data_IF_953329241406
#
_entry.id   IF_953329241406
#
_cell.length_a   1.000
_cell.length_b   1.000
_cell.length_c   1.000
_cell.angle_alpha   90.00
_cell.angle_beta   90.00
_cell.angle_gamma   90.00
#
_symmetry.space_group_name_H-M   'P 1'
#
loop_
_entity.id
_entity.type
_entity.pdbx_description
1 polymer ?
#
# COMPACT_ATOMS: atom_id res chain seq x y z
N UNK A 1 1.21 30.01 -8.09
CA UNK A 1 1.58 30.10 -6.66
C UNK A 1 3.42 30.10 -6.63
N UNK A 2 4.00 30.54 -5.90
CA UNK A 2 5.46 30.06 -6.28
C UNK A 2 6.29 28.77 -5.55
N UNK A 3 6.75 27.90 -6.16
CA UNK A 3 7.46 26.81 -5.75
C UNK A 3 8.98 27.28 -3.86
N UNK A 4 7.79 27.59 -3.05
CA UNK A 4 8.92 27.05 -2.03
C UNK A 4 8.81 25.43 -2.44
N UNK A 5 10.43 25.28 -2.74
CA UNK A 5 10.34 23.70 -2.85
C UNK A 5 9.96 23.11 -1.68
N UNK A 6 8.91 22.66 -0.96
CA UNK A 6 8.68 21.99 -0.03
C UNK A 6 9.74 21.00 0.39
N UNK A 7 10.25 20.96 1.69
CA UNK A 7 11.21 19.66 1.81
C UNK A 7 10.56 19.05 2.91
N UNK A 8 10.48 17.83 2.89
CA UNK A 8 10.11 16.76 3.84
C UNK A 8 11.16 16.15 4.76
N UNK A 9 11.06 15.46 5.59
CA UNK A 9 11.74 15.37 6.14
C UNK A 9 11.68 13.46 6.16
N UNK A 10 13.29 13.03 6.77
CA UNK A 10 12.98 11.38 6.80
C UNK A 10 11.62 10.56 8.27
N UNK A 11 11.14 11.57 8.61
CA UNK A 11 10.03 11.21 9.13
C UNK A 11 8.71 11.16 8.37
N UNK A 12 8.74 12.14 7.68
CA UNK A 12 7.34 12.46 6.47
C UNK A 12 7.60 11.21 5.65
N UNK A 13 8.43 10.90 4.78
CA UNK A 13 8.86 9.19 4.10
C UNK A 13 9.02 8.56 5.05
N UNK A 14 9.16 8.05 5.43
CA UNK A 14 8.84 7.05 6.35
C UNK A 14 7.25 6.72 6.89
N UNK A 15 6.45 7.67 7.06
CA UNK A 15 4.85 7.83 7.22
C UNK A 15 4.76 7.54 5.62
N UNK A 16 5.01 8.23 5.12
CA UNK A 16 4.35 8.23 3.58
C UNK A 16 4.88 6.22 3.19
N UNK A 17 5.76 6.34 3.62
CA UNK A 17 5.89 4.61 3.07
C UNK A 17 5.64 3.69 4.03
N UNK A 18 5.06 3.82 4.74
CA UNK A 18 4.18 3.28 5.52
C UNK A 18 2.69 3.26 5.23
N UNK A 19 2.33 4.57 4.90
CA UNK A 19 0.86 4.34 4.51
C UNK A 19 0.59 4.41 3.18
N UNK A 20 1.43 4.10 2.48
CA UNK A 20 1.17 3.96 1.08
C UNK A 20 1.10 2.50 0.94
N UNK A 21 1.79 1.77 1.49
CA UNK A 21 1.93 0.36 1.88
C UNK A 21 1.11 -0.80 2.34
N UNK A 22 0.21 -0.09 4.09
CA UNK A 22 -0.54 -0.54 4.35
C UNK A 22 -1.61 -0.46 3.54
N UNK A 23 -1.82 -1.57 2.57
CA UNK A 23 -2.91 -1.40 1.76
C UNK A 23 -3.92 -2.69 2.67
N UNK A 24 -4.96 -3.25 1.83
CA UNK A 24 -5.97 -4.24 1.99
C UNK A 24 -5.17 -5.58 2.75
N UNK A 25 -4.22 -5.69 2.58
CA UNK A 25 -2.99 -7.31 3.35
C UNK A 25 -3.80 -7.16 4.34
N UNK A 26 -3.53 -6.23 5.31
CA UNK A 26 -4.07 -6.56 6.57
C UNK A 26 -5.06 -7.13 6.76
N UNK A 27 -6.56 -6.34 6.34
CA UNK A 27 -7.59 -6.98 6.86
C UNK A 27 -8.16 -8.48 6.36
N UNK A 28 -7.61 -8.76 5.19
CA UNK A 28 -7.44 -10.09 4.43
C UNK A 28 -6.37 -11.39 5.44
N UNK A 29 -5.17 -10.71 6.04
CA UNK A 29 -4.35 -11.49 6.58
C UNK A 29 -4.69 -12.60 7.19
N UNK A 30 -4.45 -13.81 7.33
CA UNK A 30 -3.15 -14.30 6.18
C UNK A 30 -4.08 -14.98 5.40
N UNK A 31 -4.81 -14.77 4.53
CA UNK A 31 -5.53 -14.94 3.38
C UNK A 31 -4.61 -15.00 1.82
N UNK A 32 -4.17 -15.81 1.81
CA UNK A 32 -2.88 -16.11 0.37
C UNK A 32 -3.54 -16.81 -0.30
N UNK A 33 -3.59 -16.47 -2.04
CA UNK A 33 -3.83 -17.10 -2.90
C UNK A 33 -3.60 -18.85 -2.60
N UNK A 34 -4.33 -19.10 -3.40
CA UNK A 34 -4.79 -21.48 -3.30
C UNK A 34 -4.71 -21.57 -1.94
N UNK A 35 -5.28 -20.78 -0.97
CA UNK A 35 -5.66 -21.03 0.57
C UNK A 35 -4.39 -21.89 1.11
N UNK A 36 -2.90 -21.60 0.99
CA UNK A 36 -1.78 -21.87 2.12
C UNK A 36 -1.72 -20.79 2.71
N UNK A 37 -2.07 -20.70 3.69
CA UNK A 37 -1.99 -19.90 5.30
C UNK A 37 -1.12 -20.32 6.27
N UNK A 38 -0.74 -21.59 5.88
CA UNK A 38 0.18 -21.94 7.20
C UNK A 38 1.68 -21.63 7.32
N UNK A 39 1.98 -21.36 6.56
CA UNK A 39 3.43 -20.45 6.76
C UNK A 39 3.20 -19.23 5.86
N UNK A 40 2.12 -18.25 6.23
CA UNK A 40 1.79 -17.00 5.52
C UNK A 40 2.79 -16.35 6.64
N UNK A 41 3.18 -16.28 8.04
CA UNK A 41 4.25 -15.52 8.48
C UNK A 41 5.49 -15.61 7.89
N UNK A 42 5.71 -16.56 7.71
CA UNK A 42 7.15 -16.43 6.74
C UNK A 42 7.09 -15.75 5.48
N UNK A 43 6.24 -16.28 4.59
CA UNK A 43 6.04 -15.54 3.13
C UNK A 43 5.97 -13.99 3.14
N UNK A 44 5.72 -13.49 4.30
CA UNK A 44 5.26 -11.95 4.17
C UNK A 44 6.90 -11.63 4.49
N UNK A 45 7.79 -12.77 5.16
CA UNK A 45 8.97 -11.65 5.56
C UNK A 45 9.79 -12.08 4.22
N UNK A 46 9.10 -13.10 3.15
CA UNK A 46 10.42 -13.31 2.42
C UNK A 46 9.81 -12.49 1.29
N UNK A 47 8.70 -12.54 0.82
CA UNK A 47 7.76 -11.34 0.28
C UNK A 47 8.22 -9.76 0.19
N UNK A 48 8.27 -9.43 1.29
CA UNK A 48 9.21 -8.06 1.75
C UNK A 48 10.60 -7.97 1.11
N UNK A 49 11.24 -8.81 1.13
CA UNK A 49 12.83 -8.88 0.64
C UNK A 49 12.85 -7.87 -0.70
N UNK A 50 12.45 -7.97 -1.94
CA UNK A 50 12.43 -7.42 -3.51
C UNK A 50 12.19 -5.86 -3.16
N UNK A 51 11.26 -5.74 -1.82
CA UNK A 51 11.12 -4.41 -1.62
C UNK A 51 12.29 -3.54 -1.03
N UNK A 52 13.11 -3.70 -0.35
CA UNK A 52 14.02 -3.32 0.23
C UNK A 52 15.23 -3.07 -1.02
N UNK A 53 15.23 -4.00 -1.80
CA UNK A 53 16.55 -4.17 -3.08
C UNK A 53 15.74 -2.92 -4.06
N UNK A 54 14.30 -2.67 -4.11
CA UNK A 54 13.58 -1.34 -4.32
C UNK A 54 13.82 -0.15 -3.96
N UNK A 55 13.75 -0.21 -2.93
CA UNK A 55 14.26 1.21 -1.61
C UNK A 55 16.12 1.71 -1.79
N UNK A 56 16.43 0.42 -1.86
CA UNK A 56 18.00 0.75 -2.34
C UNK A 56 18.37 1.16 -3.63
N UNK A 57 17.79 0.84 -4.62
CA UNK A 57 18.00 1.23 -6.10
C UNK A 57 16.87 2.77 -6.09
N UNK A 58 15.91 3.25 -5.52
CA UNK A 58 15.01 4.78 -5.06
C UNK A 58 16.04 5.14 -4.56
N UNK A 59 17.06 4.89 -3.37
CA UNK A 59 17.90 6.00 -2.53
C UNK A 59 19.19 5.83 -3.79
N UNK A 60 19.72 4.85 -4.34
CA UNK A 60 20.59 5.39 -5.22
C UNK A 60 21.19 6.32 -6.34
N UNK A 61 19.26 6.26 -6.72
CA UNK A 61 18.82 7.09 -8.05
C UNK A 61 18.71 8.52 -7.56
N UNK A 62 18.21 8.78 -6.17
CA UNK A 62 18.06 10.07 -5.52
C UNK A 62 19.64 10.40 -5.03
N UNK A 63 20.44 9.79 -4.75
CA UNK A 63 21.54 10.66 -4.81
C UNK A 63 22.46 10.64 -6.13
N UNK A 64 22.67 9.97 -6.85
CA UNK A 64 22.98 10.08 -8.21
C UNK A 64 22.51 11.49 -9.15
N UNK A 65 21.28 11.61 -9.03
CA UNK A 65 20.73 12.53 -9.96
C UNK A 65 20.52 13.58 -9.01
N UNK A 66 20.88 14.42 -7.54
CA UNK A 66 20.51 15.19 -7.09
C UNK A 66 19.08 15.53 -6.95
N UNK A 67 17.95 14.71 -6.32
CA UNK A 67 17.17 14.80 -6.46
C UNK A 67 16.16 15.28 -7.57
N UNK A 68 16.53 15.12 -8.67
CA UNK A 68 15.88 15.69 -9.84
C UNK A 68 14.73 14.23 -10.04
N UNK A 69 13.87 14.49 -10.49
CA UNK A 69 12.03 14.27 -10.94
C UNK A 69 12.64 12.97 -11.82
N UNK A 70 12.55 11.78 -11.31
CA UNK A 70 12.77 10.24 -11.93
C UNK A 70 11.70 9.99 -13.49
N UNK A 71 11.12 10.76 -13.72
CA UNK A 71 9.86 10.16 -14.79
C UNK A 71 10.16 11.52 -15.93
N UNK A 72 10.61 12.70 -15.21
CA UNK A 72 11.73 13.51 -16.03
C UNK A 72 13.13 12.94 -16.50
N UNK A 73 13.96 12.36 -15.49
CA UNK A 73 15.05 11.39 -16.49
C UNK A 73 14.64 10.82 -17.20
N UNK A 74 13.81 9.91 -16.78
CA UNK A 74 13.17 8.81 -17.57
C UNK A 74 13.22 9.19 -19.05
N UNK A 75 12.58 10.26 -19.21
CA UNK A 75 11.53 10.67 -20.80
C UNK A 75 12.97 11.05 -21.08
N UNK A 76 13.90 11.44 -20.56
CA UNK A 76 15.65 11.95 -21.67
C UNK A 76 15.87 10.88 -22.10
N UNK A 77 15.94 9.61 -21.31
CA UNK A 77 16.51 8.28 -21.49
C UNK A 77 16.24 7.44 -22.39
N UNK A 78 14.52 7.70 -22.40
CA UNK A 78 13.88 6.26 -23.42
C UNK A 78 13.09 6.82 -24.48
N UNK A 79 12.94 7.89 -24.74
CA UNK A 79 12.45 8.31 -25.81
C UNK A 79 10.61 8.44 -25.89
N UNK A 80 10.29 9.24 -26.50
CA UNK A 80 8.52 9.44 -26.53
C UNK A 80 8.06 8.90 -26.53
N UNK A 81 7.98 7.84 -27.88
CA UNK A 81 7.03 6.74 -27.50
C UNK A 81 7.11 6.01 -26.69
N UNK A 82 8.26 4.99 -26.46
CA UNK A 82 8.46 4.17 -24.74
C UNK A 82 8.01 4.92 -23.79
N UNK A 83 8.38 6.06 -23.64
CA UNK A 83 8.14 7.00 -22.59
C UNK A 83 6.06 6.70 -22.13
N UNK A 84 5.81 7.25 -23.56
CA UNK A 84 4.21 7.43 -23.78
C UNK A 84 3.92 6.35 -22.86
N UNK A 85 4.19 4.70 -23.23
CA UNK A 85 3.65 3.48 -23.04
C UNK A 85 3.74 3.32 -21.47
N UNK A 86 5.22 3.52 -20.81
CA UNK A 86 5.26 3.47 -19.93
C UNK A 86 4.03 3.82 -18.65
N UNK A 87 4.12 5.57 -19.17
CA UNK A 87 3.31 5.97 -18.42
C UNK A 87 1.99 5.81 -18.54
N UNK A 88 1.31 5.71 -19.37
CA UNK A 88 -0.52 5.05 -19.95
C UNK A 88 -0.38 3.75 -18.89
N UNK A 89 0.59 3.10 -19.07
CA UNK A 89 0.62 1.76 -18.09
C UNK A 89 0.34 1.66 -16.76
N UNK A 90 1.09 2.94 -16.41
CA UNK A 90 1.65 3.09 -14.31
C UNK A 90 0.15 4.09 -14.27
N UNK A 91 -0.62 5.35 -15.17
CA UNK A 91 -1.73 5.74 -14.48
C UNK A 91 -2.48 4.83 -14.62
N UNK A 92 -3.01 3.72 -15.96
CA UNK A 92 -4.19 2.65 -15.16
C UNK A 92 -3.66 2.07 -14.47
N UNK A 93 -2.69 1.54 -14.43
CA UNK A 93 -2.19 1.08 -13.01
C UNK A 93 -2.75 1.22 -11.73
N UNK A 94 -1.98 2.76 -11.32
CA UNK A 94 -2.55 3.56 -10.34
C UNK A 94 -4.01 4.01 -10.01
N UNK A 95 -4.86 3.98 -11.02
CA UNK A 95 -6.05 4.43 -11.16
C UNK A 95 -6.47 2.90 -10.81
N UNK A 96 -6.75 2.02 -11.59
CA UNK A 96 -6.77 0.53 -10.80
C UNK A 96 -6.76 0.56 -9.27
N UNK A 97 -5.27 0.71 -9.15
CA UNK A 97 -5.65 0.84 -7.48
C UNK A 97 -6.69 1.26 -6.96
N UNK A 98 -6.68 2.76 -6.99
CA UNK A 98 -7.46 3.78 -6.59
C UNK A 98 -8.80 3.01 -6.50
N UNK A 99 -9.34 2.87 -7.95
CA UNK A 99 -10.68 1.57 -8.00
C UNK A 99 -10.95 0.81 -7.12
N UNK A 100 -9.54 0.15 -6.61
CA UNK A 100 -9.75 -1.24 -6.14
C UNK A 100 -10.30 -1.21 -4.46
N UNK A 101 -9.36 -0.35 -3.84
CA UNK A 101 -9.09 0.19 -2.59
C UNK A 101 -10.02 0.80 -2.11
N UNK A 102 -11.48 1.50 -3.11
CA UNK A 102 -12.48 2.11 -3.06
C UNK A 102 -13.32 1.22 -2.69
N UNK A 103 -13.39 0.20 -3.55
CA UNK A 103 -14.71 -1.24 -3.54
C UNK A 103 -14.14 -2.19 -2.45
N UNK A 104 -12.94 -2.07 -1.92
CA UNK A 104 -12.98 -2.58 -0.80
C UNK A 104 -13.48 -2.17 0.68
N UNK A 105 -12.66 -0.98 0.82
CA UNK A 105 -12.71 -0.17 1.98
C UNK A 105 -14.84 0.02 1.82
N UNK A 106 -15.39 -0.11 0.80
CA UNK A 106 -16.91 -0.01 0.62
C UNK A 106 -17.80 -1.76 0.78
N UNK A 107 -16.89 -2.59 0.43
CA UNK A 107 -16.83 -3.70 1.06
C UNK A 107 -17.00 -3.95 2.39
N UNK A 108 -15.92 -3.32 3.39
CA UNK A 108 -15.35 -3.59 4.43
C UNK A 108 -16.65 -2.74 5.18
N UNK A 109 -16.66 -1.71 5.08
CA UNK A 109 -17.68 -0.75 5.68
C UNK A 109 -19.33 -1.35 5.84
N UNK A 110 -19.62 -1.93 4.53
CA UNK A 110 -21.02 -2.69 4.31
C UNK A 110 -21.22 -3.68 5.34
N UNK A 111 -19.86 -4.82 5.62
CA UNK A 111 -20.23 -6.09 6.21
C UNK A 111 -19.91 -5.63 7.73
N UNK A 112 -18.89 -5.11 7.90
CA UNK A 112 -18.35 -4.51 9.11
C UNK A 112 -19.40 -3.59 10.45
N UNK A 113 -19.10 -2.66 9.67
CA UNK A 113 -19.76 -1.38 10.16
C UNK A 113 -21.36 -1.06 10.25
N UNK A 114 -21.77 -0.46 8.99
CA UNK A 114 -23.03 -0.27 8.05
C UNK A 114 -23.93 -0.92 7.14
N UNK A 115 -24.17 -2.00 8.09
CA UNK A 115 -24.77 -2.99 7.17
C UNK A 115 -26.44 -3.03 6.49
N UNK A 116 -26.38 -1.78 6.90
CA UNK A 116 -28.32 -1.38 6.57
C UNK A 116 -27.92 -0.27 5.23
N UNK A 117 -26.55 0.24 5.06
CA UNK A 117 -26.36 1.79 4.46
C UNK A 117 -26.19 1.53 3.34
N UNK A 118 -26.91 2.28 2.31
CA UNK A 118 -27.17 2.18 0.98
C UNK A 118 -25.78 2.72 0.21
N UNK A 119 -25.12 1.97 -1.03
CA UNK A 119 -23.71 1.91 -0.99
C UNK A 119 -22.99 3.19 -1.27
N UNK A 120 -23.85 4.47 -1.85
CA UNK A 120 -23.75 5.68 -2.04
C UNK A 120 -23.16 6.33 -1.39
N UNK A 121 -24.05 6.28 -0.05
CA UNK A 121 -23.51 7.22 1.11
C UNK A 121 -22.60 7.10 1.80
N UNK A 122 -21.80 5.59 1.20
CA UNK A 122 -20.21 5.17 1.74
C UNK A 122 -19.57 5.75 1.11
N UNK A 123 -19.22 5.71 -0.17
CA UNK A 123 -18.75 6.14 -0.99
C UNK A 123 -18.31 7.44 -1.66
N UNK A 124 -19.88 8.00 -1.60
CA UNK A 124 -19.55 9.37 -1.79
C UNK A 124 -18.80 10.41 -0.89
N UNK A 125 -18.52 10.49 -0.10
CA UNK A 125 -18.04 11.02 0.96
C UNK A 125 -16.37 10.76 1.11
N UNK A 126 -16.20 9.20 0.94
CA UNK A 126 -14.91 9.02 1.02
C UNK A 126 -13.93 9.90 -0.41
N UNK A 127 -14.81 9.23 -1.40
CA UNK A 127 -14.21 10.10 -3.08
C UNK A 127 -13.90 11.24 -2.86
N UNK A 128 -14.99 11.66 -2.70
CA UNK A 128 -14.90 13.53 -1.96
C UNK A 128 -13.66 13.91 -1.07
N UNK A 129 -13.51 13.58 0.01
CA UNK A 129 -12.69 13.47 1.15
C UNK A 129 -11.47 13.15 0.24
N UNK A 130 -11.19 12.34 -0.68
CA UNK A 130 -9.72 12.14 -1.14
C UNK A 130 -9.57 12.88 -2.41
N UNK A 131 -10.42 13.11 -2.77
CA UNK A 131 -10.84 13.81 -4.35
C UNK A 131 -10.02 15.65 -3.92
N UNK A 132 -10.92 15.99 -2.71
CA UNK A 132 -10.17 17.42 -1.99
C UNK A 132 -9.12 17.05 -1.61
N UNK A 133 -8.19 16.31 -0.59
CA UNK A 133 -7.15 16.14 -0.43
C UNK A 133 -5.78 16.35 -1.28
N UNK A 134 -6.37 15.54 -2.30
CA UNK A 134 -5.48 15.47 -3.68
C UNK A 134 -5.32 16.66 -4.43
N UNK A 135 -7.12 17.83 -4.39
CA UNK A 135 -6.89 18.95 -4.94
C UNK A 135 -5.73 19.40 -3.66
N UNK A 136 -5.90 19.79 -2.72
CA UNK A 136 -5.34 20.82 -1.98
C UNK A 136 -3.59 20.35 -1.87
N UNK A 137 -3.21 19.20 -2.66
CA UNK A 137 -1.60 18.76 -3.00
C UNK A 137 -0.72 17.73 -2.10
N UNK A 138 0.41 17.89 -1.99
CA UNK A 138 1.39 16.54 -1.92
C UNK A 138 1.17 16.95 -0.28
N UNK A 139 1.75 18.00 -0.31
CA UNK A 139 2.30 18.38 1.62
C UNK A 139 0.67 18.32 2.64
N UNK A 140 -0.57 18.74 2.15
CA UNK A 140 -1.43 17.78 3.11
C UNK A 140 -1.65 16.54 3.15
N UNK A 141 -1.70 15.81 1.77
CA UNK A 141 -1.75 14.52 1.87
C UNK A 141 -0.42 13.76 2.88
N UNK A 142 0.68 14.25 2.78
CA UNK A 142 1.74 14.11 3.94
C UNK A 142 1.68 14.16 5.15
N UNK A 143 1.20 15.63 5.18
CA UNK A 143 0.73 16.14 6.92
C UNK A 143 -0.39 15.20 6.97
N UNK A 144 -1.14 14.70 6.29
CA UNK A 144 -2.08 14.02 7.04
C UNK A 144 -2.03 12.89 7.22
N UNK A 145 -1.15 12.14 6.44
CA UNK A 145 -0.04 10.63 6.81
C UNK A 145 0.40 10.72 7.73
N UNK A 146 1.31 11.62 8.28
CA UNK A 146 2.60 11.89 9.23
C UNK A 146 1.76 12.10 10.55
N UNK A 147 0.39 12.70 10.25
CA UNK A 147 -0.37 13.00 11.66
C UNK A 147 -1.15 11.14 12.18
N UNK A 148 -1.47 10.70 11.86
CA UNK A 148 -2.15 9.33 11.75
C UNK A 148 -1.44 8.32 12.24
N UNK A 149 -0.37 7.91 11.34
CA UNK A 149 0.50 7.09 11.58
C UNK A 149 1.18 6.64 12.68
N UNK A 150 1.62 7.37 13.65
CA UNK A 150 1.87 7.10 15.09
C UNK A 150 0.90 6.28 15.91
N UNK A 151 -0.45 6.87 16.03
CA UNK A 151 -1.54 6.10 16.54
C UNK A 151 -2.05 5.43 15.67
N UNK A 152 -2.02 5.00 14.50
CA UNK A 152 -2.23 3.77 13.63
C UNK A 152 -1.61 2.50 14.29
N UNK A 153 0.10 2.98 14.33
CA UNK A 153 1.39 2.25 14.69
C UNK A 153 0.67 1.85 16.30
N UNK A 154 0.59 2.77 17.37
CA UNK A 154 0.11 2.17 18.29
C UNK A 154 -0.91 1.65 18.71
N UNK A 155 -1.88 2.06 17.90
CA UNK A 155 -3.02 1.33 18.44
C UNK A 155 -3.14 -0.23 17.39
N UNK A 156 -2.39 -0.71 16.37
CA UNK A 156 -1.83 -1.88 16.04
C UNK A 156 -1.01 -2.88 16.69
N UNK A 157 -0.31 -1.74 17.71
CA UNK A 157 0.74 -2.75 18.76
C UNK A 157 0.08 -2.64 19.83
N UNK A 158 -1.23 -2.21 20.18
CA UNK A 158 -1.98 -2.82 21.51
C UNK A 158 -3.17 -3.79 20.89
N UNK A 159 -3.56 -3.70 19.88
CA UNK A 159 -4.36 -5.10 19.63
C UNK A 159 -3.52 -6.26 19.42
N UNK A 160 -1.96 -6.19 18.58
CA UNK A 160 -1.27 -7.35 19.14
C UNK A 160 -0.77 -7.75 19.83
N UNK A 161 -0.49 -6.88 21.06
CA UNK A 161 0.03 -7.15 22.55
C UNK A 161 -1.51 -7.88 23.15
N UNK A 162 -2.71 -7.72 22.49
CA UNK A 162 -4.04 -7.79 23.48
C UNK A 162 -4.35 -9.36 23.04
N UNK A 163 -3.75 -10.18 21.40
CA UNK A 163 -3.70 -11.51 20.39
C UNK A 163 -2.84 -11.95 21.18
N UNK A 164 -2.04 -11.43 21.50
CA UNK A 164 -0.64 -12.36 21.89
C UNK A 164 -0.75 -13.17 23.37
N UNK A 165 -1.40 -11.75 24.16
CA UNK A 165 -1.92 -12.24 25.43
C UNK A 165 -2.95 -12.85 26.16
N UNK A 166 -3.69 -13.21 24.75
CA UNK A 166 -5.08 -13.61 24.88
C UNK A 166 -5.04 -15.19 25.22
N UNK A 167 -6.02 -15.57 26.23
CA UNK A 167 -5.89 -17.00 26.37
C UNK A 167 -6.35 -17.95 25.41
N UNK A 168 -6.92 -17.77 23.80
CA UNK A 168 -7.10 -18.17 22.90
C UNK A 168 -5.85 -18.17 21.83
N UNK A 169 -4.93 -17.70 22.51
CA UNK A 169 -3.40 -17.81 21.91
C UNK A 169 -2.76 -19.07 22.11
N UNK A 170 -2.46 -19.57 21.10
CA UNK A 170 -1.65 -20.85 21.59
C UNK A 170 -0.74 -21.13 20.12
N UNK A 171 0.33 -21.45 20.39
CA UNK A 171 2.27 -21.42 19.57
C UNK A 171 1.60 -22.94 18.90
N UNK A 172 1.02 -24.17 19.70
CA UNK A 172 0.32 -25.59 18.87
C UNK A 172 -0.29 -25.27 17.76
N UNK A 173 -1.24 -24.60 17.65
CA UNK A 173 -2.36 -24.04 16.75
C UNK A 173 -1.15 -23.46 15.26
N UNK A 174 0.35 -22.88 15.21
CA UNK A 174 0.45 -22.41 14.54
C UNK A 174 1.52 -23.40 13.75
N UNK A 175 1.24 -24.08 12.31
CA UNK A 175 1.52 -24.97 11.74
C UNK A 175 3.29 -24.65 11.37
N UNK A 176 4.05 -26.19 11.47
CA UNK A 176 5.09 -25.97 10.86
C UNK A 176 5.45 -26.03 9.59
N UNK A 177 6.78 -25.06 9.29
CA UNK A 177 6.95 -24.38 8.05
C UNK A 177 6.98 -25.74 6.69
N UNK A 178 7.28 -26.86 7.50
CA UNK A 178 8.39 -28.32 6.59
C UNK A 178 6.82 -28.72 6.07
N UNK A 179 5.29 -28.60 5.68
CA UNK A 179 4.69 -29.72 5.38
C UNK A 179 3.79 -28.56 3.89
N UNK A 180 4.57 -27.64 3.48
CA UNK A 180 4.29 -26.90 1.52
C UNK A 180 5.08 -27.03 0.92
N UNK A 181 4.65 -27.64 -0.14
CA UNK A 181 5.33 -27.76 -1.63
C UNK A 181 5.97 -26.42 -2.13
N UNK A 182 7.27 -26.17 -2.23
CA UNK A 182 8.05 -25.00 -2.67
C UNK A 182 7.52 -24.30 -3.68
N UNK A 183 6.88 -25.13 -4.81
CA UNK A 183 6.23 -24.01 -6.01
C UNK A 183 5.41 -24.04 -5.36
N UNK A 184 4.37 -24.08 -4.88
CA UNK A 184 3.32 -23.52 -3.81
C UNK A 184 3.31 -22.31 -3.11
N UNK A 185 4.10 -22.77 -2.47
CA UNK A 185 4.80 -21.51 -1.48
C UNK A 185 5.19 -20.44 -1.92
N UNK A 186 5.98 -20.40 -3.08
CA UNK A 186 6.66 -19.62 -4.13
C UNK A 186 5.33 -18.78 -4.68
N UNK A 187 4.62 -19.34 -5.47
CA UNK A 187 2.98 -18.98 -6.47
C UNK A 187 2.14 -18.09 -5.43
N UNK A 188 2.01 -18.65 -4.33
CA UNK A 188 0.98 -18.11 -3.06
C UNK A 188 1.99 -16.74 -2.81
N UNK A 189 3.09 -16.72 -2.45
CA UNK A 189 3.92 -15.48 -1.76
C UNK A 189 4.43 -14.44 -2.83
N UNK A 190 3.92 -14.85 -3.69
CA UNK A 190 4.03 -13.42 -5.33
C UNK A 190 2.19 -12.72 -5.31
N UNK A 191 1.60 -13.66 -4.71
CA UNK A 191 0.31 -12.91 -4.62
C UNK A 191 0.35 -11.73 -3.53
N UNK A 192 0.93 -12.22 -2.56
CA UNK A 192 1.14 -11.37 -1.12
C UNK A 192 2.40 -10.50 -1.48
N UNK A 193 3.05 -10.50 -2.34
CA UNK A 193 4.03 -9.22 -2.34
C UNK A 193 3.52 -8.09 -3.12
N UNK A 194 2.07 -8.11 -3.98
CA UNK A 194 1.22 -7.14 -4.31
C UNK A 194 1.17 -6.41 -3.06
N UNK A 195 0.97 -6.41 -1.88
CA UNK A 195 0.40 -5.58 -0.91
C UNK A 195 1.47 -4.50 -0.40
N UNK A 196 2.37 -4.28 -1.14
CA UNK A 196 3.56 -3.93 -0.53
C UNK A 196 3.70 -2.47 -2.00
N UNK A 197 2.43 -2.93 -2.89
CA UNK A 197 2.78 -1.99 -4.05
C UNK A 197 2.62 -0.72 -4.21
N UNK A 198 1.75 -0.02 -3.38
CA UNK A 198 2.11 1.23 -3.04
C UNK A 198 3.40 1.97 -3.02
N UNK A 199 4.75 1.31 -2.92
CA UNK A 199 5.93 1.56 -2.85
C UNK A 199 6.24 2.44 -4.06
N UNK A 200 5.58 1.99 -5.23
CA UNK A 200 5.66 2.84 -6.73
C UNK A 200 5.58 4.09 -6.71
N UNK A 201 4.62 4.80 -5.75
CA UNK A 201 4.67 6.06 -5.38
C UNK A 201 5.30 7.02 -4.67
N UNK A 202 7.05 6.45 -4.37
CA UNK A 202 8.30 6.97 -4.00
C UNK A 202 8.69 7.35 -4.96
N UNK A 203 8.69 6.82 -6.17
CA UNK A 203 9.59 7.85 -7.37
C UNK A 203 9.00 8.85 -7.66
N UNK A 204 7.95 8.93 -7.42
CA UNK A 204 7.02 10.30 -7.22
C UNK A 204 7.19 11.28 -6.71
N UNK A 205 7.51 10.72 -5.01
CA UNK A 205 7.70 11.50 -4.33
C UNK A 205 9.13 11.84 -3.67
N UNK A 206 9.71 11.10 -3.77
CA UNK A 206 11.34 11.51 -3.33
C UNK A 206 12.32 12.75 -3.62
N UNK A 207 11.66 12.60 -4.88
CA UNK A 207 12.16 14.52 -5.05
C UNK A 207 11.66 15.96 -4.27
N UNK A 208 10.72 15.47 -3.69
CA UNK A 208 10.61 16.52 -2.45
C UNK A 208 11.15 16.29 -1.32
N UNK A 209 12.31 15.33 -1.02
CA UNK A 209 12.40 15.09 0.41
C UNK A 209 14.00 15.25 0.28
N UNK A 210 14.16 15.80 1.46
CA UNK A 210 15.89 17.02 1.73
C UNK A 210 16.94 16.02 1.25
N UNK A 211 17.70 16.45 0.58
CA UNK A 211 19.40 15.61 0.69
C UNK A 211 19.39 15.16 1.36
N UNK A 212 20.21 15.61 2.42
CA UNK A 212 20.56 15.44 3.92
C UNK A 212 20.34 14.49 4.53
N UNK A 213 18.96 14.01 4.03
CA UNK A 213 17.91 12.90 4.84
C UNK A 213 18.47 11.49 4.49
N UNK A 214 18.51 10.85 5.60
CA UNK A 214 19.27 9.24 5.16
C UNK A 214 18.00 8.79 4.66
N UNK A 215 17.64 8.86 3.26
CA UNK A 215 16.41 8.21 2.77
C UNK A 215 16.51 6.92 2.94
N UNK A 216 17.39 6.29 2.40
CA UNK A 216 17.28 4.44 2.35
C UNK A 216 16.65 3.86 3.87
N UNK A 217 17.27 4.87 4.93
CA UNK A 217 17.25 4.51 6.09
C UNK A 217 15.95 4.55 6.69
N UNK A 218 15.04 5.85 6.10
CA UNK A 218 13.70 5.74 6.56
C UNK A 218 12.64 5.09 5.98
N UNK A 219 12.69 4.71 4.52
CA UNK A 219 11.98 4.21 3.51
C UNK A 219 12.23 2.43 4.08
N UNK A 220 13.52 2.01 4.36
CA UNK A 220 13.52 0.90 5.29
C UNK A 220 12.80 0.55 6.39
N UNK A 221 12.66 1.64 6.94
CA UNK A 221 12.31 1.52 8.25
C UNK A 221 10.75 1.29 8.31
N UNK A 222 10.45 2.07 7.36
CA UNK A 222 8.64 2.00 7.00
C UNK A 222 8.30 0.76 6.01
N UNK A 223 9.17 0.01 5.60
CA UNK A 223 8.78 -1.34 4.73
C UNK A 223 8.96 -2.33 6.54
N UNK A 224 10.31 -2.43 6.87
CA UNK A 224 10.26 -2.79 8.22
C UNK A 224 9.33 -2.80 9.37
N UNK A 225 8.86 -1.65 9.76
CA UNK A 225 7.79 -1.92 10.29
C UNK A 225 6.36 -2.86 10.16
N UNK A 226 5.82 -2.24 8.44
CA UNK A 226 5.09 -3.14 7.94
C UNK A 226 5.05 -4.45 7.67
N UNK A 227 5.90 -4.92 7.43
CA UNK A 227 6.92 -6.82 7.60
C UNK A 227 6.75 -7.31 9.14
N UNK A 228 7.07 -6.59 10.21
CA UNK A 228 6.86 -6.69 11.62
C UNK A 228 5.49 -6.80 11.91
N UNK A 229 4.36 -5.98 11.62
CA UNK A 229 3.13 -6.05 11.95
C UNK A 229 2.39 -6.89 10.89
N UNK A 230 2.79 -7.13 9.58
CA UNK A 230 2.13 -7.85 8.87
C UNK A 230 2.45 -9.31 9.56
N UNK A 231 3.56 -10.07 9.54
CA UNK A 231 4.22 -11.49 9.95
C UNK A 231 3.28 -11.30 11.84
N UNK A 232 3.37 -10.39 12.60
CA UNK A 232 2.82 -10.22 13.98
C UNK A 232 1.37 -10.76 13.90
N UNK A 233 0.64 -9.76 13.13
CA UNK A 233 -0.71 -10.10 12.75
C UNK A 233 -1.27 -11.69 12.28
N UNK A 234 -0.24 -11.98 10.99
CA UNK A 234 -0.27 -13.40 10.75
C UNK A 234 -0.03 -14.43 12.45
N UNK A 235 0.98 -14.18 12.95
CA UNK A 235 1.06 -15.35 13.64
C UNK A 235 -0.24 -15.15 14.99
N UNK A 236 -0.35 -14.12 15.21
CA UNK A 236 -1.68 -13.86 16.09
C UNK A 236 -3.30 -14.92 15.52
N UNK A 237 -3.17 -14.55 14.46
CA UNK A 237 -4.91 -14.98 13.83
C UNK A 237 -4.30 -16.55 14.00
N UNK A 238 -2.89 -16.76 13.19
CA UNK A 238 -2.96 -18.38 13.27
C UNK A 238 -2.76 -19.06 15.09
N UNK A 239 -1.98 -18.68 15.75
CA UNK A 239 -2.13 -19.19 17.27
C UNK A 239 -3.59 -18.86 17.93
N UNK A 240 -4.17 -18.14 17.49
CA UNK A 240 -5.97 -17.71 18.05
C UNK A 240 -7.01 -18.77 17.17
N UNK A 241 -6.86 -19.25 16.03
CA UNK A 241 -8.14 -20.02 15.06
C UNK A 241 -7.51 -20.92 14.60
N UNK A 242 -5.91 -21.28 14.47
CA UNK A 242 -5.31 -22.04 13.57
C UNK A 242 -5.38 -22.06 12.28
N UNK A 243 -4.76 -22.88 11.36
CA UNK A 243 -5.33 -22.85 9.93
C UNK A 243 -6.74 -23.06 9.61
N UNK A 244 -7.16 -24.24 9.70
CA UNK A 244 -8.34 -24.93 9.63
C UNK A 244 -9.68 -24.06 9.21
N UNK A 245 -9.80 -23.06 10.38
CA UNK A 245 -10.81 -22.24 10.69
C UNK A 245 -10.23 -20.81 10.13
N UNK A 246 -9.14 -20.38 10.37
CA UNK A 246 -8.46 -18.87 9.61
C UNK A 246 -8.74 -19.00 8.10
N UNK A 247 -8.66 -20.43 7.09
CA UNK A 247 -8.97 -20.15 5.86
C UNK A 247 -10.23 -19.95 5.81
N UNK A 248 -11.56 -20.17 6.69
CA UNK A 248 -12.84 -19.48 6.16
C UNK A 248 -13.37 -18.89 6.92
N UNK A 249 -12.38 -17.94 7.63
CA UNK A 249 -12.68 -16.47 8.32
C UNK A 249 -12.95 -15.01 6.56
N UNK A 250 -14.40 -14.58 6.78
CA UNK A 250 -14.08 -13.52 5.61
C UNK A 250 -12.72 -12.09 5.79
N UNK A 251 -12.50 -12.25 6.90
CA UNK A 251 -11.69 -11.01 7.68
C UNK A 251 -10.93 -11.76 8.92
N UNK A 252 -10.11 -12.87 9.16
CA UNK A 252 -9.40 -13.26 10.10
C UNK A 252 -8.89 -11.97 11.33
N UNK A 253 -8.25 -11.24 10.90
CA UNK A 253 -8.06 -9.76 11.40
C UNK A 253 -9.42 -9.12 12.22
N UNK A 254 -10.09 -8.70 11.27
CA UNK A 254 -11.23 -8.26 12.12
C UNK A 254 -12.32 -9.45 12.85
N UNK A 255 -12.50 -10.62 12.83
CA UNK A 255 -12.90 -11.71 13.34
C UNK A 255 -12.03 -11.62 14.89
N UNK A 256 -10.54 -11.81 14.55
CA UNK A 256 -9.63 -11.65 15.83
C UNK A 256 -10.25 -10.45 16.61
N UNK A 257 -10.23 -9.32 15.87
CA UNK A 257 -10.24 -8.04 17.14
C UNK A 257 -11.36 -8.28 17.53
N UNK A 258 -12.65 -8.85 17.10
CA UNK A 258 -13.90 -9.21 18.07
C UNK A 258 -13.24 -10.23 19.01
N UNK A 259 -12.80 -11.10 18.71
CA UNK A 259 -12.85 -11.87 19.87
C UNK A 259 -12.02 -11.61 21.04
N UNK A 260 -11.31 -10.85 20.53
CA UNK A 260 -10.25 -10.14 21.97
C UNK A 260 -10.72 -8.94 22.76
N UNK A 261 -11.88 -8.58 22.30
CA UNK A 261 -12.51 -7.34 22.63
C UNK A 261 -13.26 -7.62 24.12
N UNK A 262 -13.04 -7.04 25.32
CA UNK A 262 -13.75 -7.34 26.37
C UNK A 262 -15.37 -7.03 26.18
N UNK A 263 -16.06 -8.18 26.27
CA UNK A 263 -17.99 -8.02 26.17
C UNK A 263 -17.99 -7.26 27.13
N UNK A 264 -17.70 -6.72 28.17
CA UNK A 264 -17.98 -5.51 28.88
C UNK A 264 -17.50 -4.58 29.68
N UNK A 265 -18.06 -3.43 29.99
CA UNK A 265 -17.41 -2.32 30.30
C UNK A 265 -17.12 -1.38 28.78
N UNK A 266 -16.53 -0.27 29.32
CA UNK A 266 -15.92 1.05 28.38
C UNK A 266 -15.68 0.70 27.05
N UNK A 267 -15.24 -0.61 26.79
CA UNK A 267 -14.07 -1.09 25.48
C UNK A 267 -15.26 -1.90 24.79
N UNK A 268 -16.53 -2.18 25.18
CA UNK A 268 -17.43 -2.76 24.67
C UNK A 268 -17.19 -3.18 23.34
N UNK A 269 -16.98 -1.80 22.49
CA UNK A 269 -16.83 -1.21 21.13
C UNK A 269 -15.58 -1.08 20.93
N UNK A 270 -14.58 -1.63 21.81
CA UNK A 270 -12.91 -1.40 20.61
C UNK A 270 -12.58 -1.95 19.23
N UNK A 271 -13.70 -2.64 18.52
CA UNK A 271 -13.73 -3.49 17.49
C UNK A 271 -13.84 -2.19 16.59
N UNK A 272 -14.88 -1.53 16.67
CA UNK A 272 -15.62 -0.14 16.17
C UNK A 272 -14.20 1.00 16.05
N UNK A 273 -13.35 1.12 16.98
CA UNK A 273 -12.37 2.03 17.27
C UNK A 273 -10.80 1.29 16.26
N UNK A 274 -10.77 -0.07 16.39
CA UNK A 274 -10.31 -0.35 15.35
C UNK A 274 -10.22 -0.13 13.97
N UNK A 275 -11.46 -0.48 13.50
CA UNK A 275 -12.30 -0.62 12.55
C UNK A 275 -12.47 1.33 11.47
N UNK A 276 -12.55 1.84 12.71
CA UNK A 276 -12.45 3.62 12.28
C UNK A 276 -11.14 4.23 11.97
N UNK A 277 -9.91 3.33 12.71
CA UNK A 277 -8.58 3.74 12.13
C UNK A 277 -8.24 3.13 11.22
N UNK A 278 -9.02 1.94 10.75
CA UNK A 278 -8.81 1.07 9.65
C UNK A 278 -9.62 1.78 8.19
N UNK A 279 -10.40 2.84 8.71
CA UNK A 279 -11.15 3.85 7.06
C UNK A 279 -9.99 4.90 7.29
N UNK A 280 -9.13 5.35 8.09
CA UNK A 280 -8.51 6.62 8.08
C UNK A 280 -7.24 5.68 6.88
N UNK A 281 -6.98 4.50 7.63
CA UNK A 281 -5.48 3.55 6.87
C UNK A 281 -5.86 3.53 5.05
N UNK A 282 -7.36 3.48 5.08
CA UNK A 282 -8.11 3.54 3.45
C UNK A 282 -7.64 4.95 2.85
N UNK A 283 -8.23 5.89 3.72
CA UNK A 283 -8.04 7.14 3.24
C UNK A 283 -6.60 7.78 2.32
N UNK A 284 -5.60 7.39 3.54
CA UNK A 284 -4.71 8.08 3.45
C UNK A 284 -4.24 7.34 1.84
N UNK A 285 -3.93 5.67 2.03
CA UNK A 285 -3.43 5.13 0.37
C UNK A 285 -4.47 5.25 -0.71
N UNK A 286 -5.23 5.69 -0.20
CA UNK A 286 -6.37 6.10 -1.50
C UNK A 286 -5.60 7.68 -1.79
N UNK A 287 -5.23 8.28 -1.17
CA UNK A 287 -4.78 9.87 -1.19
C UNK A 287 -3.63 9.42 -1.89
N UNK A 288 -2.50 8.74 -1.44
CA UNK A 288 -1.31 8.48 -1.83
C UNK A 288 -1.64 8.13 -3.48
N UNK A 289 -2.19 7.16 -3.68
CA UNK A 289 -2.28 6.76 -5.08
C UNK A 289 -3.33 7.45 -5.81
N UNK A 290 -4.09 8.10 -5.55
CA UNK A 290 -4.72 9.00 -6.62
C UNK A 290 -3.93 10.34 -6.73
N UNK A 291 -3.30 10.76 -5.69
CA UNK A 291 -2.24 11.75 -5.74
C UNK A 291 -1.44 11.52 -7.45
N UNK A 292 -0.53 10.03 -6.77
CA UNK A 292 0.10 9.62 -7.92
C UNK A 292 -0.13 9.61 -8.95
N UNK A 293 -1.65 9.31 -9.26
CA UNK A 293 -2.28 8.96 -10.63
C UNK A 293 -2.18 10.40 -11.41
N UNK A 294 -2.34 11.31 -10.19
CA UNK A 294 -2.77 12.74 -11.00
C UNK A 294 -1.03 13.16 -11.42
N UNK A 295 -0.23 12.76 -10.56
CA UNK A 295 1.28 13.41 -10.49
C UNK A 295 1.63 13.22 -12.21
N UNK A 296 1.65 11.31 -12.19
CA UNK A 296 1.76 10.99 -13.28
C UNK A 296 1.45 11.62 -14.99
N UNK A 297 -0.47 11.98 -14.63
CA UNK A 297 -0.68 12.35 -15.45
C UNK A 297 -0.49 14.03 -16.20
N UNK A 298 -0.01 14.76 -15.02
CA UNK A 298 0.61 16.07 -14.87
C UNK A 298 1.64 15.81 -15.86
N UNK A 299 2.93 14.41 -15.66
CA UNK A 299 3.69 14.91 -16.54
C UNK A 299 3.57 14.27 -18.21
N UNK A 300 2.73 13.54 -17.97
CA UNK A 300 2.24 13.23 -19.87
C UNK A 300 1.39 14.64 -20.40
N UNK A 301 0.30 15.28 -19.49
CA UNK A 301 -0.54 16.22 -19.84
C UNK A 301 -0.26 17.74 -19.40
N UNK A 302 1.09 18.35 -19.18
CA UNK A 302 1.33 19.46 -18.53
C UNK A 302 0.63 20.79 -18.47
N UNK A 303 -0.38 20.71 -19.70
CA UNK A 303 -1.03 21.93 -20.22
C UNK A 303 -2.79 21.96 -19.22
N UNK A 304 -2.91 20.16 -18.86
CA UNK A 304 -4.54 19.97 -18.37
C UNK A 304 -3.84 20.87 -16.82
N UNK A 305 -5.15 21.13 -16.57
CA UNK A 305 -5.18 21.66 -14.65
C UNK A 305 -5.53 20.79 -13.96
N UNK A 306 -5.07 20.37 -12.86
CA UNK A 306 -5.14 19.33 -12.01
C UNK A 306 -6.03 19.54 -11.05
N UNK A 307 -7.43 20.07 -11.16
CA UNK A 307 -8.99 20.25 -10.71
C UNK A 307 -9.50 19.63 -11.98
N UNK A 308 -9.09 19.71 -12.69
CA UNK A 308 -9.83 18.90 -14.01
C UNK A 308 -9.29 17.56 -14.35
N UNK A 309 -7.98 16.98 -14.26
CA UNK A 309 -7.92 16.05 -13.95
C UNK A 309 -8.19 15.14 -12.74
N UNK A 310 -8.34 15.66 -11.71
CA UNK A 310 -9.06 14.99 -10.48
C UNK A 310 -10.59 14.48 -11.08
N UNK A 311 -11.32 15.93 -11.28
CA UNK A 311 -12.77 15.94 -11.53
C UNK A 311 -13.26 14.53 -12.96
N UNK A 312 -11.94 14.32 -13.65
CA UNK A 312 -12.48 13.52 -14.93
C UNK A 312 -12.10 12.26 -14.69
N UNK A 313 -11.51 11.82 -13.28
CA UNK A 313 -10.89 10.39 -12.73
C UNK A 313 -11.76 10.24 -11.65
N UNK A 314 -12.01 11.07 -10.64
CA UNK A 314 -13.10 11.15 -9.87
C UNK A 314 -14.67 9.94 -9.49
N UNK A 315 -15.34 10.16 -10.59
CA UNK A 315 -16.44 8.88 -11.66
C UNK A 315 -16.02 8.06 -11.96
N UNK A 316 -14.91 7.38 -12.49
CA UNK A 316 -14.79 6.11 -12.06
C UNK A 316 -14.30 5.10 -10.94
N UNK A 317 -14.19 6.13 -9.70
CA UNK A 317 -13.73 5.67 -8.39
C UNK A 317 -15.31 4.79 -8.02
N UNK A 318 -16.22 6.14 -8.36
CA UNK A 318 -17.82 5.71 -8.03
C UNK A 318 -18.41 4.36 -8.96
N UNK A 319 -18.19 4.58 -10.17
CA UNK A 319 -18.80 3.80 -10.95
C UNK A 319 -18.24 1.80 -10.37
N UNK A 320 -17.18 1.71 -10.38
CA UNK A 320 -16.04 0.73 -10.45
C UNK A 320 -16.97 -0.06 -8.97
N UNK A 321 -16.73 0.70 -7.91
CA UNK A 321 -16.96 0.74 -6.70
C UNK A 321 -18.41 0.20 -6.43
N UNK A 322 -19.44 0.97 -7.57
CA UNK A 322 -21.04 0.93 -7.11
C UNK A 322 -21.52 -0.70 -8.47
N UNK A 323 -20.47 -0.39 -9.67
CA UNK A 323 -21.17 -1.21 -10.67
C UNK A 323 -20.49 -3.19 -10.46
N UNK A 324 -19.09 -3.21 -10.16
CA UNK A 324 -18.49 -4.33 -10.75
C UNK A 324 -18.46 -4.83 -8.75
N UNK A 325 -19.07 -6.20 -9.10
CA UNK A 325 -19.12 -6.91 -7.94
C UNK A 325 -17.86 -7.22 -6.87
N UNK A 326 -17.90 -7.35 -5.80
CA UNK A 326 -16.54 -7.54 -4.94
C UNK A 326 -16.68 -9.29 -5.52
N UNK A 327 -15.44 -9.47 -5.54
CA UNK A 327 -14.81 -10.91 -5.91
C UNK A 327 -13.56 -11.30 -4.82
N UNK A 328 -13.52 -12.70 -4.27
CA UNK A 328 -12.53 -13.03 -3.26
C UNK A 328 -11.35 -13.36 -3.50
N UNK A 329 -11.46 -14.40 -4.97
CA UNK A 329 -10.40 -15.15 -5.75
C UNK A 329 -10.05 -14.99 -6.65
N UNK A 330 -10.63 -14.94 -7.75
CA UNK A 330 -10.60 -14.75 -9.28
C UNK A 330 -9.56 -13.40 -9.56
N UNK A 331 -10.59 -12.33 -8.86
CA UNK A 331 -10.52 -11.03 -9.41
C UNK A 331 -8.93 -10.35 -8.62
N UNK A 332 -8.79 -11.30 -7.77
CA UNK A 332 -7.18 -11.17 -6.58
C UNK A 332 -6.20 -11.16 -7.33
N UNK A 333 -6.29 -11.95 -8.73
CA UNK A 333 -4.41 -12.65 -8.81
C UNK A 333 -4.48 -11.94 -10.27
N UNK A 334 -5.21 -11.61 -10.96
CA UNK A 334 -5.07 -10.72 -12.11
C UNK A 334 -4.73 -9.11 -11.45
N UNK A 335 -5.29 -8.41 -10.63
CA UNK A 335 -5.33 -7.31 -9.39
C UNK A 335 -3.51 -7.52 -8.62
N UNK A 336 -3.53 -9.12 -8.39
CA UNK A 336 -2.32 -8.81 -7.42
C UNK A 336 -0.96 -8.72 -8.64
N UNK A 337 -0.69 -9.38 -10.10
CA UNK A 337 -0.09 -9.43 -10.91
C UNK A 337 -0.01 -8.14 -11.40
N UNK A 338 -1.17 -7.28 -11.74
CA UNK A 338 -0.75 -6.02 -12.24
C UNK A 338 0.29 -5.12 -11.22
N UNK A 339 -0.40 -5.64 -9.80
CA UNK A 339 0.30 -4.28 -8.61
C UNK A 339 1.61 -4.72 -8.89
N UNK A 340 2.39 -6.13 -8.64
CA UNK A 340 3.58 -6.67 -8.88
C UNK A 340 4.60 -5.67 -10.39
N UNK A 341 4.03 -6.19 -10.86
CA UNK A 341 4.46 -5.51 -12.75
C UNK A 341 4.65 -4.26 -12.29
N UNK A 342 3.22 -3.25 -12.11
CA UNK A 342 3.83 -1.66 -11.88
C UNK A 342 4.20 -1.50 -10.52
N UNK A 343 4.41 -2.16 -9.48
CA UNK A 343 5.16 -1.57 -8.29
C UNK A 343 6.58 -1.89 -7.81
N UNK A 344 6.64 -3.43 -8.37
CA UNK A 344 8.50 -4.00 -8.27
C UNK A 344 9.27 -3.73 -9.66
N UNK A 345 8.72 -4.80 -10.60
CA UNK A 345 9.39 -5.25 -11.66
C UNK A 345 9.04 -4.28 -12.53
N UNK A 346 8.47 -3.41 -13.14
CA UNK A 346 8.67 -2.43 -13.98
C UNK A 346 9.55 -0.64 -13.14
N UNK A 347 9.09 -0.48 -11.93
CA UNK A 347 10.10 0.52 -11.59
C UNK A 347 11.84 0.21 -11.18
N UNK A 348 11.62 -1.47 -10.59
CA UNK A 348 13.13 -1.90 -10.68
C UNK A 348 14.01 -2.01 -11.97
N UNK A 349 13.13 -2.36 -13.30
CA UNK A 349 13.62 -2.15 -14.31
C UNK A 349 14.08 -0.90 -15.05
N UNK A 350 13.27 0.11 -14.66
CA UNK A 350 13.38 1.41 -15.51
C UNK A 350 14.72 1.94 -14.37
N UNK A 351 14.36 1.84 -12.58
CA UNK A 351 15.57 2.46 -12.17
C UNK A 351 17.36 1.93 -12.11
N UNK A 352 17.19 0.41 -13.09
CA UNK A 352 18.48 -0.29 -13.48
C UNK A 352 18.72 0.26 -14.48
N UNK A 353 17.96 0.90 -15.69
CA UNK A 353 18.39 1.59 -16.77
C UNK A 353 18.69 2.65 -16.59
N UNK A 354 18.23 3.02 -16.16
CA UNK A 354 18.34 4.62 -15.47
C UNK A 354 20.06 4.87 -14.91
N UNK A 355 19.90 4.01 -14.16
CA UNK A 355 21.46 4.25 -13.47
C UNK A 355 22.44 3.59 -13.79
N UNK A 356 22.30 2.48 -15.13
CA UNK A 356 23.40 2.31 -16.03
C UNK A 356 23.61 3.03 -16.67
N UNK A 357 22.89 3.71 -17.48
CA UNK A 357 22.83 4.81 -18.05
C UNK A 357 23.78 6.25 -17.67
N UNK A 358 23.65 6.24 -16.45
CA UNK A 358 24.36 7.42 -15.52
C UNK A 358 25.95 7.40 -15.70
N UNK A 359 26.25 5.88 -15.37
CA UNK A 359 27.41 4.79 -15.54
C UNK A 359 28.01 5.48 -16.25
N UNK A 360 27.54 4.92 -17.97
CA UNK A 360 28.36 5.10 -19.05
C UNK A 360 28.87 6.26 -19.67
N UNK A 361 27.83 7.27 -19.02
CA UNK A 361 28.09 8.75 -19.43
C UNK A 361 29.31 9.87 -18.83
N UNK A 362 29.55 8.27 -17.57
CA UNK A 362 30.93 9.07 -16.80
C UNK A 362 31.99 8.49 -17.46
N UNK A 363 31.82 7.36 -18.03
CA UNK A 363 32.81 6.41 -18.39
C UNK A 363 33.47 7.19 -20.06
N UNK A 364 32.79 7.89 -21.00
CA UNK A 364 32.95 7.92 -21.56
C UNK A 364 33.69 9.66 -21.55
N UNK A 365 33.53 10.30 -19.89
CA UNK A 365 34.11 11.44 -20.22
C UNK A 365 35.52 11.37 -19.34
N UNK A 366 35.92 10.21 -18.85
CA UNK A 366 37.32 9.69 -18.16
C UNK A 366 38.12 9.07 -19.27
#
# INVERSE_FOLDING_TARGET
MRNTIQQFRGFDLFAFTFSSTITLGVAFLPYVADGEIRSAWLKLIITSIPFFFQVWLISKYFRLYNNRDFFKVMKNHTGSFLYFIIMAYLILSSIFSTMKVTQDLTFLVRTFMLKTTPTIFIILPFILLISIAVHYGLLTIVRFVSFFVVAEILLLATFLTWGFLSEYFNWIFIPHVMNVEVPVFLKSSISDAARYGGIVTLLGFIQYVKQEEKTFRAMSAGILCIMLIYVSLSLVVLGVFGYEEAIHLISPIITLVQSITPSTGLLERMDLLFLGFWVISFIKVSCILFWFSIYLLEQLFPKIKRGVLIVSITPLFFAYANWVPFQFIEGWQVYNINVLVASLLLPCLLLLFVIAKHRNSREMVS
#
